data_IF_971429952665
#
_entry.id   IF_971429952665
#
_cell.length_a   1.000
_cell.length_b   1.000
_cell.length_c   1.000
_cell.angle_alpha   90.00
_cell.angle_beta   90.00
_cell.angle_gamma   90.00
#
_symmetry.space_group_name_H-M   'P 1'
#
loop_
_entity.id
_entity.type
_entity.pdbx_description
1 polymer ?
#
# COMPACT_ATOMS: atom_id res chain seq x y z
N UNK A 1 28.22 -11.94 -8.64
CA UNK A 1 27.49 -10.50 -7.51
C UNK A 1 26.43 -11.20 -8.68
N UNK A 2 24.75 -11.42 -8.54
CA UNK A 2 23.99 -12.17 -9.52
C UNK A 2 22.90 -12.19 -8.50
N UNK A 3 22.00 -10.81 -8.88
CA UNK A 3 20.90 -10.46 -8.32
C UNK A 3 20.30 -11.15 -9.43
N UNK A 4 19.76 -12.67 -9.73
CA UNK A 4 19.30 -12.72 -10.91
C UNK A 4 17.92 -13.89 -10.29
N UNK A 5 16.98 -13.68 -10.72
CA UNK A 5 15.70 -14.67 -11.10
C UNK A 5 15.27 -14.79 -9.53
N UNK A 6 15.57 -14.08 -8.44
CA UNK A 6 14.88 -14.83 -7.02
C UNK A 6 13.16 -13.29 -7.47
N UNK A 7 13.55 -12.30 -7.51
CA UNK A 7 12.48 -11.05 -7.34
C UNK A 7 11.05 -11.54 -8.36
N UNK A 8 11.59 -12.30 -9.46
CA UNK A 8 10.61 -13.23 -10.22
C UNK A 8 9.65 -13.56 -9.34
N UNK A 9 9.64 -14.39 -8.69
CA UNK A 9 8.74 -15.73 -7.88
C UNK A 9 7.79 -15.15 -7.23
N UNK A 10 8.22 -13.86 -6.54
CA UNK A 10 6.97 -13.14 -5.52
C UNK A 10 5.60 -12.68 -7.18
N UNK A 11 5.23 -13.43 -7.90
CA UNK A 11 4.22 -12.82 -8.71
C UNK A 11 2.90 -14.12 -8.90
N UNK A 12 3.24 -14.69 -8.51
CA UNK A 12 2.16 -15.96 -8.76
C UNK A 12 1.31 -16.55 -7.23
N UNK A 13 0.87 -15.52 -6.39
CA UNK A 13 0.03 -15.82 -5.15
C UNK A 13 -0.17 -14.39 -5.26
N UNK A 14 -1.69 -14.56 -5.64
CA UNK A 14 -2.83 -12.87 -5.06
C UNK A 14 -2.49 -12.21 -3.73
N UNK A 15 -1.82 -11.51 -3.92
CA UNK A 15 -1.72 -10.86 -2.29
C UNK A 15 -1.53 -9.02 -2.92
N UNK A 16 -2.20 -8.80 -2.17
CA UNK A 16 -2.00 -7.22 -2.70
C UNK A 16 -0.60 -6.45 -3.20
N UNK A 17 -0.78 -6.04 -4.47
CA UNK A 17 0.90 -5.32 -4.44
C UNK A 17 0.57 -4.37 -5.02
N UNK A 18 1.09 -3.14 -4.22
CA UNK A 18 1.29 -1.79 -4.52
C UNK A 18 2.53 -1.63 -4.79
N UNK A 19 2.95 -1.59 -6.02
CA UNK A 19 3.83 -0.67 -6.31
C UNK A 19 3.64 0.81 -6.72
N UNK A 20 4.79 2.16 -6.56
CA UNK A 20 4.34 3.60 -6.94
C UNK A 20 4.15 3.85 -8.76
N UNK A 21 2.75 4.07 -8.45
CA UNK A 21 2.04 4.22 -10.10
C UNK A 21 1.96 5.41 -9.73
N UNK A 22 2.95 6.18 -10.20
CA UNK A 22 2.29 8.10 -10.76
C UNK A 22 1.80 7.45 -11.86
N UNK A 23 0.66 7.93 -12.23
CA UNK A 23 0.03 7.67 -13.59
C UNK A 23 0.00 9.15 -14.54
N UNK A 24 1.51 9.42 -15.16
CA UNK A 24 1.81 10.52 -15.91
C UNK A 24 1.15 10.49 -17.13
N UNK A 25 -0.33 10.80 -17.07
CA UNK A 25 -0.48 11.18 -18.80
C UNK A 25 0.07 12.21 -19.42
N UNK A 26 0.95 12.18 -20.93
CA UNK A 26 1.40 13.04 -21.45
C UNK A 26 0.30 13.97 -22.33
N UNK A 27 0.93 15.24 -22.58
CA UNK A 27 0.80 16.50 -23.16
C UNK A 27 -1.06 16.70 -22.75
N UNK A 28 -1.79 18.35 -22.35
CA UNK A 28 -0.87 19.42 -23.65
C UNK A 28 -1.32 20.62 -22.27
N UNK A 29 -0.52 21.84 -22.59
CA UNK A 29 -0.87 22.80 -21.85
C UNK A 29 -2.03 23.46 -21.46
N UNK A 30 -1.89 24.46 -21.26
CA UNK A 30 -2.89 25.45 -20.08
C UNK A 30 -4.08 25.23 -18.93
N UNK A 31 -3.73 25.34 -17.47
CA UNK A 31 -4.16 25.48 -16.36
C UNK A 31 -5.19 24.89 -15.80
N UNK A 32 -5.45 23.42 -16.10
CA UNK A 32 -6.17 22.40 -15.00
C UNK A 32 -5.19 21.98 -13.96
N UNK A 33 -6.07 21.74 -13.46
CA UNK A 33 -4.80 21.39 -12.05
C UNK A 33 -5.41 19.84 -12.25
N UNK A 34 -5.14 19.31 -12.93
CA UNK A 34 -5.06 17.37 -13.09
C UNK A 34 -4.38 16.97 -12.19
N UNK A 35 -5.55 16.31 -11.39
CA UNK A 35 -5.08 15.90 -9.52
C UNK A 35 -3.90 14.79 -9.86
N UNK A 36 -2.58 15.02 -9.25
CA UNK A 36 -1.63 13.78 -9.46
C UNK A 36 -2.17 12.30 -8.37
N UNK A 37 -2.72 11.19 -9.48
CA UNK A 37 -3.40 9.97 -8.94
C UNK A 37 -2.06 9.38 -8.07
N UNK A 38 -2.07 9.36 -6.95
CA UNK A 38 -0.84 8.52 -5.97
C UNK A 38 -1.46 6.92 -5.62
N UNK A 39 -0.89 6.15 -5.26
CA UNK A 39 -1.07 4.72 -4.56
C UNK A 39 -1.91 4.81 -3.54
N UNK A 40 -1.60 5.95 -2.58
CA UNK A 40 -2.47 5.95 -1.42
C UNK A 40 -3.83 6.73 -1.67
N UNK A 41 -4.21 7.50 -2.44
CA UNK A 41 -5.49 8.03 -3.34
C UNK A 41 -6.12 6.49 -3.51
N UNK A 42 -5.49 5.43 -4.48
CA UNK A 42 -6.27 4.32 -4.68
C UNK A 42 -6.12 3.13 -3.98
N UNK A 43 -5.49 3.19 -2.73
CA UNK A 43 -6.10 2.64 -1.46
C UNK A 43 -7.39 3.11 -0.84
N UNK A 44 -7.01 4.71 -0.33
CA UNK A 44 -8.77 4.95 0.22
C UNK A 44 -9.99 4.82 -0.67
N UNK A 45 -9.84 4.85 -1.63
CA UNK A 45 -11.31 4.44 -2.95
C UNK A 45 -11.54 3.46 -2.68
N UNK A 46 -10.71 2.33 -2.70
CA UNK A 46 -10.76 0.67 -2.69
C UNK A 46 -10.95 0.21 -0.19
N UNK A 47 -11.43 0.77 0.32
CA UNK A 47 -10.96 0.84 1.52
C UNK A 47 -11.76 -0.35 1.92
N UNK A 48 -13.12 -0.36 1.75
CA UNK A 48 -13.97 -1.63 1.62
C UNK A 48 -13.15 -3.26 1.75
N UNK A 49 -13.29 -2.83 0.61
CA UNK A 49 -12.26 -4.02 -0.44
C UNK A 49 -11.21 -4.58 0.08
N UNK A 50 -10.12 -3.62 0.30
CA UNK A 50 -8.59 -3.83 1.29
C UNK A 50 -8.98 -4.25 2.19
N UNK A 51 -10.13 -3.62 3.22
CA UNK A 51 -10.24 -4.35 4.72
C UNK A 51 -10.72 -5.38 4.92
N UNK A 52 -11.67 -5.68 4.13
CA UNK A 52 -12.24 -7.09 4.00
C UNK A 52 -10.75 -8.42 3.91
N UNK A 53 -10.54 -7.92 2.80
CA UNK A 53 -8.96 -8.89 2.29
C UNK A 53 -8.04 -8.92 3.25
N UNK A 54 -7.70 -7.84 4.00
CA UNK A 54 -6.84 -7.89 5.02
C UNK A 54 -7.20 -8.86 6.48
N UNK A 55 -8.41 -8.37 6.51
CA UNK A 55 -9.05 -8.73 7.96
C UNK A 55 -9.26 -10.11 7.98
N UNK A 56 -10.35 -10.41 6.70
CA UNK A 56 -11.47 -11.38 6.72
C UNK A 56 -10.88 -11.87 5.91
N UNK A 57 -9.72 -11.93 4.91
CA UNK A 57 -9.28 -13.22 3.76
C UNK A 57 -7.88 -13.27 4.51
N UNK A 58 -7.23 -12.94 5.28
CA UNK A 58 -5.77 -13.44 5.91
C UNK A 58 -4.83 -12.56 4.91
N UNK A 59 -4.65 -12.00 3.67
CA UNK A 59 -3.95 -11.45 2.95
C UNK A 59 -2.85 -10.59 3.24
N UNK A 60 -2.06 -10.46 2.50
CA UNK A 60 -0.59 -10.03 2.98
C UNK A 60 -0.74 -8.79 2.31
N UNK A 61 0.08 -7.97 3.34
CA UNK A 61 0.64 -6.41 2.31
C UNK A 61 1.69 -6.32 1.61
N UNK A 62 2.46 -6.06 1.13
CA UNK A 62 3.62 -5.54 0.25
C UNK A 62 4.00 -4.25 0.15
N UNK A 63 4.99 -3.26 0.82
CA UNK A 63 5.41 -2.13 0.31
C UNK A 63 6.63 -1.96 -0.57
N UNK A 64 7.00 -1.89 -1.38
CA UNK A 64 8.18 -1.45 -2.04
C UNK A 64 8.34 -0.04 -2.90
N UNK A 65 9.43 0.70 -2.24
CA UNK A 65 9.65 1.99 -3.31
C UNK A 65 10.00 3.14 -2.22
N UNK A 66 10.14 3.87 -2.48
CA UNK A 66 10.69 5.50 -1.33
C UNK A 66 10.51 5.49 0.00
N UNK A 67 11.01 5.01 0.54
CA UNK A 67 10.52 5.11 1.90
C UNK A 67 10.21 6.26 2.67
N UNK A 68 11.11 7.48 2.05
CA UNK A 68 10.84 8.27 3.03
C UNK A 68 9.62 9.16 2.80
N UNK A 69 8.53 9.45 1.66
CA UNK A 69 7.32 9.99 1.22
C UNK A 69 6.72 8.76 0.94
N UNK A 70 6.65 7.68 -0.09
CA UNK A 70 5.39 6.89 -0.09
C UNK A 70 5.59 5.75 1.08
N UNK A 71 6.69 5.42 1.89
CA UNK A 71 6.18 4.04 2.25
C UNK A 71 5.36 4.57 3.66
N UNK A 72 5.74 5.98 4.07
CA UNK A 72 5.19 6.50 5.13
C UNK A 72 3.39 6.92 4.28
N UNK A 73 3.33 7.53 3.29
CA UNK A 73 1.98 7.83 3.19
C UNK A 73 0.75 6.53 2.64
N UNK A 74 1.68 5.63 2.29
CA UNK A 74 0.94 4.27 2.12
C UNK A 74 0.76 3.86 3.33
N UNK A 75 1.64 4.07 4.32
CA UNK A 75 1.46 3.07 5.69
C UNK A 75 0.33 3.69 6.63
N UNK A 76 0.00 5.49 6.23
CA UNK A 76 -0.88 6.19 7.14
C UNK A 76 -2.52 5.92 6.43
N UNK A 77 -2.10 5.77 4.94
CA UNK A 77 -3.24 5.59 3.97
C UNK A 77 -4.06 3.72 4.70
N UNK A 78 -3.05 2.91 5.43
CA UNK A 78 -3.40 1.33 5.90
C UNK A 78 -4.23 1.64 7.42
N UNK A 79 -3.59 2.62 8.18
CA UNK A 79 -4.43 2.93 9.13
C UNK A 79 -5.50 4.15 9.34
N UNK A 80 -5.76 4.51 8.15
CA UNK A 80 -7.38 5.53 8.08
C UNK A 80 -8.08 4.22 7.54
N UNK A 81 -7.71 3.53 6.73
CA UNK A 81 -8.50 2.10 6.06
C UNK A 81 -9.19 1.24 7.56
N UNK A 82 -8.07 1.17 8.13
CA UNK A 82 -8.57 0.32 9.74
C UNK A 82 -9.42 1.08 10.62
N UNK A 83 -9.43 2.57 10.25
CA UNK A 83 -10.76 3.26 11.21
C UNK A 83 -11.98 3.41 10.86
N UNK A 84 -11.73 4.12 9.12
CA UNK A 84 -12.98 3.78 8.63
C UNK A 84 -13.67 2.63 8.06
N UNK A 85 -13.01 1.75 7.78
CA UNK A 85 -13.77 0.19 7.13
C UNK A 85 -13.81 -0.72 7.80
N UNK A 86 -12.71 -0.52 9.21
CA UNK A 86 -12.75 -1.36 10.45
C UNK A 86 -13.39 -0.94 11.78
N UNK A 87 -13.79 0.40 12.15
CA UNK A 87 -14.65 0.94 13.34
C UNK A 87 -13.20 0.98 14.18
N UNK A 88 -11.64 0.94 14.28
CA UNK A 88 -11.03 1.02 14.66
C UNK A 88 -10.39 2.06 15.18
N UNK A 89 -9.72 2.60 16.68
CA UNK A 89 -9.25 3.75 16.91
C UNK A 89 -7.90 3.82 16.30
N UNK A 90 -7.21 4.77 15.91
CA UNK A 90 -5.89 5.02 15.66
C UNK A 90 -5.00 4.08 16.41
N UNK A 91 -5.14 4.29 17.30
CA UNK A 91 -4.55 3.33 18.33
C UNK A 91 -4.07 1.50 18.13
N UNK A 92 -5.59 1.56 17.76
CA UNK A 92 -6.08 0.02 17.68
C UNK A 92 -5.48 -0.26 16.13
N UNK A 93 -5.56 0.44 14.97
CA UNK A 93 -5.20 0.46 14.02
C UNK A 93 -4.08 0.26 13.44
N UNK A 94 -2.83 1.31 14.75
CA UNK A 94 -1.58 1.28 14.58
C UNK A 94 -0.99 -0.19 15.17
N UNK A 95 -1.53 -1.06 16.18
CA UNK A 95 -1.38 -1.92 16.69
C UNK A 95 -1.50 -2.97 15.61
N UNK A 96 -2.62 -3.19 15.19
CA UNK A 96 -2.73 -4.06 14.14
C UNK A 96 -2.33 -4.33 13.77
N UNK A 97 -1.97 -3.35 12.17
CA UNK A 97 -0.80 -3.50 11.68
C UNK A 97 0.74 -3.79 12.08
N UNK A 98 1.07 -3.17 13.41
CA UNK A 98 2.11 -3.84 13.46
C UNK A 98 2.28 -5.43 13.99
N UNK A 99 1.15 -5.91 14.32
CA UNK A 99 0.59 -7.10 14.45
C UNK A 99 0.79 -8.12 13.17
N UNK A 100 0.48 -7.32 12.39
CA UNK A 100 0.51 -8.04 10.78
C UNK A 100 2.04 -7.95 10.57
N UNK A 101 2.67 -7.15 11.11
CA UNK A 101 4.38 -6.78 10.47
C UNK A 101 4.95 -8.13 11.44
N UNK A 102 4.30 -8.12 12.57
CA UNK A 102 5.23 -9.30 13.39
C UNK A 102 4.76 -10.75 12.84
N UNK A 103 3.68 -10.89 12.42
CA UNK A 103 2.62 -12.71 11.53
C UNK A 103 3.06 -12.61 10.21
N UNK A 104 4.46 -11.16 10.14
CA UNK A 104 5.06 -11.52 8.25
C UNK A 104 3.99 -11.61 7.24
N UNK A 105 2.51 -10.73 7.68
CA UNK A 105 1.69 -10.66 6.78
C UNK A 105 1.44 -8.99 6.10
N UNK A 106 2.65 -8.12 7.00
CA UNK A 106 2.83 -7.02 6.45
C UNK A 106 4.43 -6.63 5.99
N UNK A 107 5.01 -6.97 4.79
CA UNK A 107 6.13 -6.15 4.66
C UNK A 107 6.72 -5.13 4.05
N UNK A 108 7.87 -4.81 3.99
CA UNK A 108 7.93 -3.43 3.45
C UNK A 108 9.64 -3.72 3.27
N UNK A 109 9.91 -3.01 1.95
CA UNK A 109 11.07 -3.49 1.56
C UNK A 109 11.73 -1.65 0.87
N UNK A 110 12.05 -0.98 1.57
CA UNK A 110 12.22 0.82 0.99
C UNK A 110 13.40 0.60 1.19
N UNK A 111 13.78 2.12 0.34
CA UNK A 111 15.01 2.84 0.14
C UNK A 111 15.02 4.28 0.32
N UNK A 112 15.86 4.67 0.52
CA UNK A 112 16.39 6.00 0.76
C UNK A 112 17.76 6.59 -0.31
#
# INVERSE_FOLDING_TARGET
LNYSTEAQLCFQLLQVRFTSTCYESQHSDEDHQEENVYVQHLLKQNKEHLWKLIHSNNAHIYVCGDARNMARDVHEAFHEIAEEAGGLTHTQAVDYFQRLMTKGRYSQDVWS
#
